data_IF_158694641617
#
_entry.id   IF_158694641617
#
_cell.length_a   1.000
_cell.length_b   1.000
_cell.length_c   1.000
_cell.angle_alpha   90.00
_cell.angle_beta   90.00
_cell.angle_gamma   90.00
#
_symmetry.space_group_name_H-M   'P 1'
#
loop_
_entity.id
_entity.type
_entity.pdbx_description
1 polymer ?
#
# COMPACT_ATOMS: atom_id res chain seq x y z
N UNK A 1 -5.65 10.95 -10.28
CA UNK A 1 -5.38 9.36 -10.74
C UNK A 1 -4.09 9.42 -9.67
N UNK A 2 -3.67 8.37 -8.57
CA UNK A 2 -2.75 8.01 -8.21
C UNK A 2 -2.45 6.40 -8.84
N UNK A 3 -0.83 6.33 -8.18
CA UNK A 3 -0.34 4.84 -8.13
C UNK A 3 0.28 4.22 -6.79
N UNK A 4 -0.28 2.99 -7.23
CA UNK A 4 -0.31 2.44 -5.61
C UNK A 4 0.76 1.51 -5.61
N UNK A 5 2.12 1.88 -4.75
CA UNK A 5 2.67 0.87 -4.08
C UNK A 5 2.81 0.34 -3.25
N UNK A 6 1.74 -0.96 -3.03
CA UNK A 6 1.24 -1.62 -1.88
C UNK A 6 1.11 -3.15 -2.21
N UNK A 7 1.50 -3.45 -1.27
CA UNK A 7 2.32 -3.53 0.20
C UNK A 7 3.87 -3.44 -0.21
N UNK A 8 4.35 -2.21 0.59
CA UNK A 8 6.26 -3.05 1.13
C UNK A 8 6.10 -4.08 1.54
N UNK A 9 7.10 -4.75 1.23
CA UNK A 9 7.03 -5.89 2.05
C UNK A 9 8.44 -6.52 2.31
N UNK A 10 8.93 -7.08 3.43
CA UNK A 10 10.01 -7.51 3.87
C UNK A 10 9.65 -8.65 4.69
N UNK A 11 11.04 -9.87 4.28
CA UNK A 11 10.90 -11.80 4.55
C UNK A 11 11.99 -12.13 4.04
N UNK A 12 12.59 -13.13 5.17
CA UNK A 12 13.48 -13.95 4.67
C UNK A 12 13.16 -15.50 3.74
N UNK A 13 14.10 -16.37 3.01
CA UNK A 13 14.06 -17.59 3.32
C UNK A 13 14.34 -18.28 4.73
N UNK A 14 13.54 -19.59 5.03
CA UNK A 14 14.05 -20.06 5.75
C UNK A 14 15.16 -20.71 6.14
N UNK A 15 16.05 -20.85 5.18
CA UNK A 15 17.47 -21.37 5.15
C UNK A 15 18.20 -19.99 4.59
N UNK A 16 18.01 -18.78 5.12
CA UNK A 16 18.89 -17.76 4.46
C UNK A 16 18.73 -17.09 5.74
N UNK A 17 20.26 -16.23 6.19
CA UNK A 17 19.44 -15.07 6.86
C UNK A 17 19.68 -13.46 6.14
N UNK A 18 19.80 -13.96 4.34
CA UNK A 18 19.38 -12.57 3.67
C UNK A 18 18.01 -12.10 4.09
N UNK A 19 17.64 -10.67 4.09
CA UNK A 19 16.44 -9.82 4.18
C UNK A 19 16.19 -9.65 2.65
N UNK A 20 14.97 -9.83 2.10
CA UNK A 20 14.82 -9.47 1.04
C UNK A 20 13.16 -8.60 0.91
N UNK A 21 13.07 -7.96 0.18
CA UNK A 21 11.75 -6.82 -0.27
C UNK A 21 11.48 -6.60 -1.46
N UNK A 22 10.66 -6.11 -1.99
CA UNK A 22 10.27 -5.41 -3.31
C UNK A 22 10.09 -4.10 -3.83
N UNK A 23 11.67 -3.43 -2.86
CA UNK A 23 12.08 -2.46 -2.97
C UNK A 23 13.38 -1.66 -4.58
N UNK A 24 13.23 -2.96 -5.17
CA UNK A 24 14.57 -3.22 -5.97
C UNK A 24 14.28 -2.47 -7.40
N UNK A 25 13.11 -2.38 -7.56
CA UNK A 25 12.51 -1.91 -8.88
C UNK A 25 11.57 0.00 -8.48
N UNK A 26 11.70 -0.07 -7.17
CA UNK A 26 11.09 1.29 -7.11
C UNK A 26 11.33 2.21 -7.89
N UNK A 27 12.86 2.99 -7.83
CA UNK A 27 13.43 3.92 -8.66
C UNK A 27 12.43 4.09 -10.27
N UNK A 28 13.00 3.00 -10.67
CA UNK A 28 12.35 2.44 -12.12
C UNK A 28 10.66 2.86 -12.26
N UNK A 29 9.78 2.43 -11.38
CA UNK A 29 8.55 2.22 -11.62
C UNK A 29 8.20 3.96 -11.08
N UNK A 30 8.90 4.73 -10.27
CA UNK A 30 8.69 5.86 -9.64
C UNK A 30 8.66 6.80 -11.14
N UNK A 31 9.92 6.54 -11.63
CA UNK A 31 10.54 7.24 -12.62
C UNK A 31 9.32 7.49 -13.96
N UNK A 32 8.88 5.78 -14.46
CA UNK A 32 7.84 5.77 -15.16
C UNK A 32 6.54 6.26 -14.95
N UNK A 33 5.91 6.46 -13.32
CA UNK A 33 5.09 6.66 -13.02
C UNK A 33 4.78 8.51 -13.08
N UNK A 34 5.96 8.94 -12.54
CA UNK A 34 5.80 10.40 -12.70
C UNK A 34 5.91 10.92 -13.94
N UNK A 35 6.65 10.11 -14.87
CA UNK A 35 6.15 10.46 -16.71
C UNK A 35 4.87 10.54 -17.41
N UNK A 36 3.66 9.46 -16.77
CA UNK A 36 2.35 9.82 -17.20
C UNK A 36 1.96 11.20 -16.36
N UNK A 37 2.31 11.75 -15.57
CA UNK A 37 1.93 12.89 -15.18
C UNK A 37 1.32 13.11 -13.37
N UNK A 38 1.40 11.83 -12.95
CA UNK A 38 1.35 11.29 -11.70
C UNK A 38 1.53 12.61 -10.58
N UNK A 39 1.06 12.48 -9.76
CA UNK A 39 1.25 13.45 -8.56
C UNK A 39 1.48 13.13 -7.23
N UNK A 40 0.87 11.93 -7.05
CA UNK A 40 1.03 10.99 -5.77
C UNK A 40 1.23 9.37 -6.06
N UNK A 41 1.47 9.07 -5.06
CA UNK A 41 1.80 7.16 -4.81
C UNK A 41 1.22 6.97 -3.32
N UNK A 42 0.26 5.95 -3.51
CA UNK A 42 -0.13 5.57 -2.73
C UNK A 42 0.61 4.17 -1.57
N UNK A 43 1.12 3.87 -0.70
CA UNK A 43 1.97 2.78 -0.23
C UNK A 43 1.51 2.66 1.09
N UNK A 44 1.48 1.48 1.58
CA UNK A 44 1.89 0.52 3.21
C UNK A 44 2.55 -0.07 3.51
N UNK A 45 3.38 -0.41 4.50
CA UNK A 45 4.27 -2.04 4.93
C UNK A 45 3.12 -2.79 5.10
N UNK A 46 3.73 -4.19 4.33
CA UNK A 46 2.16 -4.73 5.22
C UNK A 46 2.18 -5.82 5.86
N UNK A 47 0.79 -5.72 6.22
CA UNK A 47 0.46 -6.19 7.36
C UNK A 47 0.00 -7.81 7.90
N UNK A 48 0.77 -8.54 8.77
CA UNK A 48 1.15 -9.46 8.77
C UNK A 48 0.15 -10.62 9.41
N UNK A 49 -1.12 -10.46 8.75
CA UNK A 49 -2.11 -11.23 9.32
C UNK A 49 -1.25 -12.92 9.01
N UNK A 50 -2.45 -13.74 10.22
CA UNK A 50 -2.45 -14.76 10.36
C UNK A 50 -2.53 -16.08 9.68
N UNK A 51 -3.36 -15.65 8.35
CA UNK A 51 -3.62 -16.81 7.51
C UNK A 51 -2.09 -16.10 6.36
N UNK A 52 -1.64 -14.82 6.23
CA UNK A 52 -0.48 -14.52 5.22
C UNK A 52 0.84 -15.16 6.19
N UNK A 53 0.76 -15.28 7.32
CA UNK A 53 2.28 -15.44 8.17
C UNK A 53 2.06 -17.19 8.24
N UNK A 54 0.92 -17.99 8.08
CA UNK A 54 0.74 -19.35 8.09
C UNK A 54 1.31 -19.82 6.34
N UNK A 55 0.44 -19.04 5.71
CA UNK A 55 1.16 -19.54 4.03
C UNK A 55 2.44 -19.13 3.75
N UNK A 56 3.09 -17.77 4.27
CA UNK A 56 4.11 -17.68 3.87
C UNK A 56 5.04 -19.24 4.30
N UNK A 57 4.77 -18.98 5.72
CA UNK A 57 5.75 -20.46 6.44
C UNK A 57 5.77 -21.64 5.85
N UNK A 58 4.30 -21.98 5.22
CA UNK A 58 4.10 -23.17 4.77
C UNK A 58 5.19 -23.47 3.18
N UNK A 59 5.35 -22.22 2.58
CA UNK A 59 6.20 -21.97 0.96
C UNK A 59 7.72 -21.57 1.54
N UNK A 60 8.03 -21.76 3.12
CA UNK A 60 9.73 -21.62 3.44
C UNK A 60 9.47 -19.89 3.47
N UNK A 61 8.86 -19.05 3.48
CA UNK A 61 9.15 -17.78 3.54
C UNK A 61 9.02 -17.04 4.79
N UNK A 62 9.55 -16.48 5.58
CA UNK A 62 9.41 -15.82 6.69
C UNK A 62 9.05 -14.38 6.31
N UNK A 63 8.05 -13.55 7.03
CA UNK A 63 7.88 -12.17 6.75
C UNK A 63 8.09 -11.31 7.77
N UNK A 64 8.64 -10.60 7.50
CA UNK A 64 9.32 -9.19 8.78
C UNK A 64 8.88 -8.02 8.58
N UNK A 65 8.47 -7.43 9.73
CA UNK A 65 8.03 -6.00 10.09
C UNK A 65 8.93 -5.96 10.87
N UNK A 66 9.11 -4.58 9.86
CA UNK A 66 10.60 -4.01 10.40
C UNK A 66 9.86 -3.28 11.71
N UNK A 67 10.82 -2.46 12.69
CA UNK A 67 10.74 -1.84 13.49
C UNK A 67 10.31 -0.23 13.10
N UNK A 68 9.72 0.54 13.89
CA UNK A 68 9.34 2.09 13.60
C UNK A 68 11.03 3.06 12.50
N UNK A 69 11.79 2.60 13.05
CA UNK A 69 13.15 3.49 13.30
C UNK A 69 13.69 2.95 11.67
N UNK A 70 13.47 1.60 11.62
CA UNK A 70 14.01 1.33 10.20
C UNK A 70 13.06 1.56 9.57
N UNK A 71 11.78 1.11 9.53
CA UNK A 71 10.45 2.11 8.49
C UNK A 71 11.13 3.58 8.00
N UNK A 72 11.21 4.47 8.97
CA UNK A 72 11.70 5.62 8.58
C UNK A 72 12.70 5.64 7.97
N UNK A 73 14.01 4.79 8.17
CA UNK A 73 15.55 4.81 7.01
C UNK A 73 14.75 5.01 5.53
N UNK A 74 14.13 3.44 5.49
CA UNK A 74 13.48 3.42 4.36
C UNK A 74 12.83 3.74 3.55
N UNK A 75 11.62 4.80 4.59
CA UNK A 75 11.26 6.09 3.87
C UNK A 75 11.70 7.57 3.39
N UNK A 76 12.93 7.80 4.19
CA UNK A 76 13.65 8.57 3.61
C UNK A 76 14.27 8.64 2.36
N UNK A 77 14.96 6.93 2.27
CA UNK A 77 15.19 6.97 0.65
C UNK A 77 14.32 7.39 -0.26
N UNK A 78 13.24 6.40 -0.06
CA UNK A 78 11.77 6.36 -0.91
C UNK A 78 11.51 8.11 -1.00
N UNK A 79 11.20 8.43 -0.14
CA UNK A 79 10.71 10.21 0.06
C UNK A 79 11.68 10.79 -1.01
N UNK A 80 13.16 11.13 -1.14
CA UNK A 80 14.15 11.43 -1.88
C UNK A 80 14.05 10.99 -3.26
N UNK A 81 13.75 9.94 -3.57
CA UNK A 81 12.72 9.52 -4.89
C UNK A 81 12.04 10.04 -5.35
N UNK A 82 11.19 9.60 -4.72
CA UNK A 82 9.82 10.64 -5.44
C UNK A 82 9.69 12.19 -5.45
N UNK A 83 10.80 13.14 -4.50
CA UNK A 83 10.67 14.26 -4.02
C UNK A 83 11.73 14.66 -6.18
N UNK A 84 12.43 13.88 -6.05
CA UNK A 84 12.97 14.25 -7.75
C UNK A 84 11.93 14.14 -8.65
N UNK A 85 11.03 13.41 -8.41
CA UNK A 85 9.78 13.56 -9.90
C UNK A 85 8.46 14.41 -9.18
N UNK A 86 8.77 15.14 -8.44
CA UNK A 86 7.86 15.66 -8.08
C UNK A 86 6.69 15.04 -7.41
N UNK A 87 6.56 13.63 -6.82
CA UNK A 87 5.69 12.41 -6.71
C UNK A 87 5.42 12.59 -5.24
N UNK A 88 4.35 12.90 -4.26
CA UNK A 88 4.21 12.76 -3.12
C UNK A 88 3.82 11.48 -2.71
N UNK A 89 4.54 10.94 -1.82
CA UNK A 89 3.92 9.58 -0.80
C UNK A 89 2.43 9.91 0.12
N UNK A 90 1.92 8.95 -0.16
CA UNK A 90 0.78 8.61 0.52
C UNK A 90 0.43 7.93 1.27
N UNK A 91 0.31 7.37 2.90
CA UNK A 91 0.54 6.47 3.84
C UNK A 91 -0.97 5.86 3.94
N UNK A 92 -1.31 4.64 3.48
CA UNK A 92 -2.60 4.07 3.62
C UNK A 92 -2.97 3.10 5.15
N UNK A 93 -3.61 4.04 6.15
CA UNK A 93 -3.91 3.62 7.21
C UNK A 93 -2.71 2.98 8.08
N UNK A 94 -1.64 3.53 8.19
CA UNK A 94 -0.61 3.79 8.80
C UNK A 94 -0.21 5.06 9.98
N UNK A 95 -0.71 5.37 10.62
CA UNK A 95 -0.64 6.93 11.46
C UNK A 95 0.31 7.22 12.02
N UNK A 96 1.22 5.53 12.20
CA UNK A 96 2.75 6.63 12.72
C UNK A 96 3.57 6.68 11.98
N UNK A 97 3.03 6.46 10.49
CA UNK A 97 4.54 7.58 9.58
C UNK A 97 4.19 8.22 9.09
N UNK A 98 2.35 9.03 9.37
CA UNK A 98 2.41 10.50 8.97
C UNK A 98 2.85 11.34 10.16
N UNK A 99 3.74 10.83 11.43
CA UNK A 99 4.94 11.57 11.76
C UNK A 99 5.87 12.26 11.22
N UNK A 100 6.35 11.84 10.06
CA UNK A 100 7.59 11.37 8.77
C UNK A 100 7.36 12.78 8.28
N UNK A 101 8.37 13.51 7.82
CA UNK A 101 7.94 14.49 7.20
C UNK A 101 7.74 14.62 5.48
N UNK A 102 7.62 14.57 4.49
CA UNK A 102 7.17 14.51 2.94
C UNK A 102 6.13 13.06 2.85
N UNK A 103 4.82 12.76 4.01
CA UNK A 103 4.36 11.71 4.25
C UNK A 103 2.73 12.24 4.57
N UNK A 104 2.04 12.13 3.81
CA UNK A 104 0.34 12.55 4.15
C UNK A 104 -0.41 11.27 4.28
N UNK A 105 -1.40 11.33 4.52
CA UNK A 105 -2.67 10.09 4.44
C UNK A 105 -3.41 10.10 3.77
N UNK A 106 -3.24 8.51 2.68
CA UNK A 106 -3.88 8.30 1.82
C UNK A 106 -5.45 8.14 2.06
N UNK A 107 -6.19 8.46 0.56
CA UNK A 107 -7.21 8.47 0.45
C UNK A 107 -7.87 7.73 -0.80
N UNK A 108 -8.19 6.61 -0.72
CA UNK A 108 -8.53 5.91 -1.79
C UNK A 108 -9.54 6.24 -2.91
N UNK A 109 -10.73 6.89 -2.13
CA UNK A 109 -12.21 7.43 -2.46
C UNK A 109 -11.79 8.75 -1.79
N UNK A 110 -11.66 9.89 -2.65
CA UNK A 110 -11.30 11.43 -1.79
C UNK A 110 -12.11 12.39 -2.28
N UNK A 111 -13.49 12.50 -1.43
CA UNK A 111 -14.60 13.27 -1.74
C UNK A 111 -14.18 14.95 -2.32
N UNK A 112 -13.05 15.41 -1.84
CA UNK A 112 -12.46 16.73 -2.25
C UNK A 112 -11.63 16.73 -4.23
N UNK A 113 -11.26 15.16 -4.36
CA UNK A 113 -10.92 15.24 -5.64
C UNK A 113 -11.58 14.97 -6.79
N UNK A 114 -12.51 14.34 -6.19
CA UNK A 114 -13.62 13.68 -6.99
C UNK A 114 -15.15 15.10 -7.21
N UNK A 115 -15.31 15.83 -6.26
CA UNK A 115 -16.00 17.26 -6.22
C UNK A 115 -15.26 18.11 -7.54
N UNK A 116 -13.86 18.52 -6.95
CA UNK A 116 -12.83 18.80 -8.34
C UNK A 116 -13.25 19.18 -9.31
N UNK A 117 -13.17 17.65 -10.09
CA UNK A 117 -13.32 16.30 -11.05
C UNK A 117 -14.91 16.78 -11.57
N UNK A 118 -15.58 16.73 -10.72
CA UNK A 118 -17.36 16.87 -11.74
C UNK A 118 -17.86 18.32 -11.05
N UNK A 119 -17.30 18.75 -10.71
CA UNK A 119 -17.79 20.26 -10.18
C UNK A 119 -19.26 20.03 -9.24
N UNK A 120 -19.48 18.58 -8.82
CA UNK A 120 -20.75 18.48 -8.09
C UNK A 120 -20.21 18.47 -6.37
N UNK A 121 -21.22 18.82 -5.51
CA UNK A 121 -21.24 19.01 -3.85
C UNK A 121 -20.99 17.32 -3.56
N UNK A 122 -19.83 17.05 -2.96
CA UNK A 122 -19.52 15.31 -2.07
C UNK A 122 -19.54 15.92 -0.52
N UNK A 123 -20.54 15.08 -0.20
CA UNK A 123 -20.21 14.85 1.62
C UNK A 123 -19.06 14.33 1.83
N UNK A 124 -18.33 15.03 2.87
CA UNK A 124 -16.83 14.59 2.82
C UNK A 124 -16.99 13.88 4.41
N UNK A 125 -17.69 12.91 3.85
CA UNK A 125 -18.00 12.01 5.57
C UNK A 125 -17.17 11.14 5.52
N UNK A 126 -16.36 10.40 6.62
CA UNK A 126 -15.63 9.55 6.99
C UNK A 126 -16.42 7.76 6.38
N UNK A 127 -15.79 7.18 5.89
CA UNK A 127 -16.42 6.14 5.60
C UNK A 127 -16.22 4.95 7.05
N UNK A 128 -17.42 4.82 7.37
CA UNK A 128 -17.37 3.96 9.19
C UNK A 128 -17.47 2.51 8.60
N UNK A 129 -17.87 1.81 7.58
CA UNK A 129 -16.87 0.72 7.40
C UNK A 129 -16.12 0.22 6.63
N UNK A 130 -15.00 1.22 7.28
CA UNK A 130 -13.87 1.33 6.66
C UNK A 130 -12.80 0.83 8.33
N UNK A 131 -11.61 0.58 7.97
CA UNK A 131 -10.60 0.67 9.36
C UNK A 131 -10.58 1.48 9.63
N UNK A 132 -10.38 1.83 11.00
CA UNK A 132 -10.37 3.36 11.88
C UNK A 132 -9.39 4.00 11.86
N UNK A 133 -7.68 3.67 11.05
CA UNK A 133 -7.14 4.51 10.12
C UNK A 133 -7.16 5.13 8.76
N UNK A 134 -8.04 4.66 8.21
CA UNK A 134 -8.86 5.08 6.96
C UNK A 134 -8.99 6.04 6.32
N UNK A 135 -8.64 6.91 5.99
CA UNK A 135 -9.02 8.24 5.42
C UNK A 135 -10.10 8.11 4.51
N UNK A 136 -10.61 7.27 3.58
CA UNK A 136 -11.32 6.79 2.37
C UNK A 136 -12.64 8.29 3.04
N UNK A 137 -13.41 8.66 2.15
CA UNK A 137 -14.33 9.17 2.26
C UNK A 137 -15.41 8.01 2.27
N UNK A 138 -16.65 7.89 2.56
CA UNK A 138 -18.35 7.22 2.41
C UNK A 138 -18.03 6.97 0.84
N UNK A 139 -18.17 5.47 0.43
CA UNK A 139 -18.50 5.00 -0.61
C UNK A 139 -19.39 3.37 -0.25
N UNK A 140 -19.81 3.11 -1.24
CA UNK A 140 -20.33 1.84 -1.45
C UNK A 140 -19.40 0.91 -2.91
N UNK A 141 -18.88 0.21 -2.18
CA UNK A 141 -17.88 -0.81 -2.59
C UNK A 141 -19.01 -1.80 -3.00
N UNK A 142 -18.66 -1.93 -4.88
CA UNK A 142 -19.64 -2.76 -5.70
C UNK A 142 -18.51 -4.02 -5.87
N UNK A 143 -17.13 -4.04 -5.54
CA UNK A 143 -16.83 -5.63 -6.13
C UNK A 143 -17.05 -6.89 -4.56
N UNK A 144 -16.84 -7.97 -4.58
CA UNK A 144 -16.82 -9.18 -4.43
C UNK A 144 -15.34 -10.10 -4.32
N UNK A 145 -15.06 -10.18 -3.11
CA UNK A 145 -13.93 -11.43 -3.31
C UNK A 145 -14.31 -12.77 -2.81
N UNK A 146 -15.84 -13.05 -2.93
CA UNK A 146 -16.17 -14.41 -3.11
C UNK A 146 -17.09 -14.73 -4.54
N UNK A 147 -17.33 -15.95 -5.15
CA UNK A 147 -18.10 -16.25 -5.71
C UNK A 147 -17.14 -16.69 -7.07
N UNK A 148 -17.82 -15.58 -8.06
CA UNK A 148 -17.40 -15.51 -9.42
C UNK A 148 -15.80 -14.76 -9.32
N UNK A 149 -15.03 -14.29 -8.54
CA UNK A 149 -13.60 -13.51 -8.75
C UNK A 149 -12.88 -14.54 -7.92
N UNK A 150 -12.29 -15.31 -8.98
CA UNK A 150 -11.06 -16.29 -8.10
C UNK A 150 -9.89 -15.33 -8.92
N UNK A 151 -8.94 -15.30 -8.21
CA UNK A 151 -7.99 -14.99 -8.59
C UNK A 151 -7.15 -16.03 -8.10
N UNK A 152 -6.28 -16.22 -9.38
CA UNK A 152 -5.60 -17.43 -9.56
C UNK A 152 -4.07 -17.29 -9.18
N UNK A 153 -3.46 -15.92 -9.00
CA UNK A 153 -2.11 -15.94 -8.80
C UNK A 153 -1.38 -16.46 -7.52
N UNK A 154 -1.82 -16.73 -6.83
CA UNK A 154 -2.19 -17.99 -5.60
C UNK A 154 -0.67 -17.08 -4.80
N UNK A 155 -0.51 -15.73 -4.58
CA UNK A 155 0.84 -15.23 -4.31
C UNK A 155 1.30 -15.64 -2.99
N UNK A 156 2.25 -15.49 -2.58
CA UNK A 156 2.93 -16.02 -0.81
C UNK A 156 2.54 -14.80 -0.07
N UNK A 157 2.31 -13.90 0.01
CA UNK A 157 1.71 -12.66 0.50
C UNK A 157 0.37 -12.59 -0.41
N UNK A 158 -0.82 -12.40 0.71
CA UNK A 158 -2.36 -12.75 -0.08
C UNK A 158 -2.98 -11.73 1.07
N UNK A 159 -3.01 -10.50 1.74
CA UNK A 159 -4.32 -10.86 2.53
C UNK A 159 -5.88 -10.97 2.14
N UNK A 160 -5.93 -11.07 1.00
CA UNK A 160 -7.70 -11.67 0.67
C UNK A 160 -6.97 -13.51 0.16
N UNK A 161 -8.34 -13.99 0.07
CA UNK A 161 -8.37 -15.31 -0.19
C UNK A 161 -8.30 -15.69 -1.61
N UNK A 162 -7.27 -16.21 -2.07
CA UNK A 162 -6.85 -16.59 -3.47
C UNK A 162 -7.35 -17.66 -3.61
N UNK A 163 -7.29 -18.30 -4.96
CA UNK A 163 -8.02 -19.88 -5.26
C UNK A 163 -6.55 -20.57 -4.91
N UNK A 164 -6.82 -22.03 -4.33
CA UNK A 164 -5.92 -22.74 -4.10
C UNK A 164 -5.22 -23.62 -5.17
N UNK A 165 -4.00 -23.45 -5.21
CA UNK A 165 -3.15 -24.47 -6.61
C UNK A 165 -3.74 -25.75 -6.41
#
# INVERSE_FOLDING_TARGET
INYRFDPIIFYKKKNSNQILNNLNKFKYIIEKVAALGLEEITFSFATIYAKVLNRMNARGFIPINPNFEKKQEILQNLINICDKHNLKMMACCQPKLLKIEGIEQAHCIDALKIEKLTGDFILKIRDSGQRDDCGCFKSKDIGGYTGIFRCKNNCDYCYASPAKK
#
